data_IF_964366600720
#
_entry.id   IF_964366600720
#
_cell.length_a   1.000
_cell.length_b   1.000
_cell.length_c   1.000
_cell.angle_alpha   90.00
_cell.angle_beta   90.00
_cell.angle_gamma   90.00
#
_symmetry.space_group_name_H-M   'P 1'
#
loop_
_entity.id
_entity.type
_entity.pdbx_description
1 polymer ?
#
# COMPACT_ATOMS: atom_id res chain seq x y z
N UNK A 1 -8.76 -20.41 20.06
CA UNK A 1 -6.91 -20.15 20.21
C UNK A 1 -6.84 -18.69 19.75
N UNK A 2 -6.31 -18.09 20.76
CA UNK A 2 -5.44 -16.56 20.07
C UNK A 2 -4.18 -17.12 19.96
N UNK A 3 -3.54 -16.65 18.81
CA UNK A 3 -2.87 -16.84 18.12
C UNK A 3 -1.63 -15.96 18.96
N UNK A 4 -0.71 -16.24 19.39
CA UNK A 4 0.60 -15.24 19.77
C UNK A 4 1.46 -15.18 18.35
N UNK A 5 1.46 -13.84 18.53
CA UNK A 5 2.36 -12.97 17.51
C UNK A 5 3.60 -13.47 17.71
N UNK A 6 4.15 -14.24 16.48
CA UNK A 6 5.77 -13.97 16.58
C UNK A 6 6.05 -12.71 15.65
N UNK A 7 7.54 -12.45 15.95
CA UNK A 7 8.13 -11.09 15.20
C UNK A 7 8.74 -12.19 14.15
N UNK A 8 8.21 -11.01 12.75
CA UNK A 8 9.35 -11.18 11.91
C UNK A 8 10.46 -10.32 11.57
N UNK A 9 11.12 -11.25 10.77
CA UNK A 9 12.57 -9.91 10.58
C UNK A 9 12.59 -9.05 9.62
N UNK A 10 13.10 -7.95 10.22
CA UNK A 10 12.52 -6.26 10.21
C UNK A 10 12.99 -5.91 9.08
N UNK A 11 12.25 -5.49 7.90
CA UNK A 11 13.24 -4.62 7.08
C UNK A 11 14.22 -4.10 7.22
N UNK A 12 15.26 -3.55 6.13
CA UNK A 12 16.55 -2.75 6.63
C UNK A 12 15.97 -1.25 6.73
N UNK A 13 16.87 -0.59 7.61
CA UNK A 13 16.82 0.89 7.37
C UNK A 13 15.68 1.60 8.17
N UNK A 14 14.51 0.28 8.84
CA UNK A 14 13.59 1.12 9.40
C UNK A 14 13.86 1.48 11.05
N UNK A 15 14.96 1.40 11.31
CA UNK A 15 15.26 2.04 12.61
C UNK A 15 15.63 3.65 12.40
N UNK A 16 16.15 4.13 11.16
CA UNK A 16 16.27 5.74 10.38
C UNK A 16 14.57 6.14 10.06
N UNK A 17 13.46 5.59 10.63
CA UNK A 17 12.14 5.98 10.30
C UNK A 17 12.15 7.36 11.82
N UNK A 18 11.28 8.34 10.96
CA UNK A 18 11.01 9.51 12.02
C UNK A 18 9.81 9.03 12.92
N UNK A 19 9.79 10.17 14.32
CA UNK A 19 8.93 9.41 14.98
C UNK A 19 7.25 9.59 13.90
N UNK A 20 6.43 8.60 14.89
CA UNK A 20 5.48 8.32 14.32
C UNK A 20 5.60 7.34 12.88
N UNK A 21 6.61 7.12 12.24
CA UNK A 21 6.48 6.58 10.72
C UNK A 21 6.81 4.88 11.25
N UNK A 22 5.92 4.11 10.36
CA UNK A 22 5.82 3.01 10.27
C UNK A 22 6.00 2.05 9.24
N UNK A 23 5.60 0.84 8.98
CA UNK A 23 5.33 -0.61 8.23
C UNK A 23 3.95 0.10 8.16
N UNK A 24 3.49 1.04 7.26
CA UNK A 24 1.88 0.95 7.32
C UNK A 24 0.82 0.12 5.66
N UNK A 25 1.94 0.17 4.77
CA UNK A 25 1.75 -1.03 3.28
C UNK A 25 2.18 -2.67 3.93
N UNK A 26 1.30 -3.41 4.20
CA UNK A 26 1.47 -4.95 4.20
C UNK A 26 0.77 -5.71 3.41
N UNK A 27 1.22 -6.74 2.53
CA UNK A 27 0.10 -7.23 1.97
C UNK A 27 0.76 -9.41 1.54
N UNK A 28 0.26 -10.02 1.73
CA UNK A 28 0.70 -11.50 1.30
C UNK A 28 1.45 -11.84 0.17
N UNK A 29 2.85 -12.78 0.04
CA UNK A 29 3.68 -12.61 -0.79
C UNK A 29 4.02 -14.44 -1.35
N UNK A 30 4.57 -14.72 -2.77
CA UNK A 30 4.62 -16.14 -2.29
C UNK A 30 5.78 -16.25 -1.81
N UNK A 31 6.12 -16.88 -0.75
CA UNK A 31 7.45 -17.33 0.10
C UNK A 31 7.26 -16.18 1.13
N UNK A 32 6.54 -15.42 1.50
CA UNK A 32 6.81 -14.01 2.42
C UNK A 32 5.83 -13.53 2.43
N UNK A 33 6.09 -11.81 2.21
CA UNK A 33 5.09 -10.84 2.44
C UNK A 33 5.83 -9.34 1.87
N UNK A 34 5.03 -8.91 1.26
CA UNK A 34 5.04 -7.58 0.99
C UNK A 34 5.50 -6.60 2.22
N UNK A 35 6.61 -5.71 2.52
CA UNK A 35 5.79 -4.63 3.49
C UNK A 35 6.48 -3.31 3.07
N UNK A 36 5.77 -2.37 3.04
CA UNK A 36 6.30 -0.53 2.75
C UNK A 36 5.85 0.50 3.45
N UNK A 37 6.63 1.43 3.92
CA UNK A 37 6.38 2.88 4.73
C UNK A 37 5.48 3.77 3.73
N UNK A 38 4.92 4.57 4.63
CA UNK A 38 3.96 5.69 4.07
C UNK A 38 4.98 6.61 3.27
N UNK A 39 6.22 7.22 3.95
CA UNK A 39 7.08 8.13 3.49
C UNK A 39 8.24 7.90 3.60
N UNK A 40 8.96 8.57 2.72
CA UNK A 40 10.20 8.07 2.11
C UNK A 40 11.46 8.43 3.50
N UNK A 41 11.92 7.26 3.85
CA UNK A 41 13.01 7.10 5.16
C UNK A 41 14.00 8.72 5.10
N UNK A 42 14.26 8.99 3.74
CA UNK A 42 15.28 10.04 2.95
C UNK A 42 14.34 10.87 2.59
N UNK A 43 13.86 12.23 3.12
CA UNK A 43 13.15 13.26 2.16
C UNK A 43 13.67 13.47 0.67
N UNK A 44 12.59 13.34 -0.09
CA UNK A 44 12.99 13.71 -1.51
C UNK A 44 13.79 12.41 -2.44
N UNK A 45 13.28 11.28 -1.69
CA UNK A 45 13.98 10.09 -2.64
C UNK A 45 12.61 9.17 -2.69
N UNK A 46 12.37 8.06 -3.06
CA UNK A 46 11.16 7.34 -3.18
C UNK A 46 10.85 6.71 -2.01
N UNK A 47 9.83 6.15 -1.79
CA UNK A 47 9.21 5.21 -1.04
C UNK A 47 10.18 4.13 -0.81
N UNK A 48 9.72 3.26 0.12
CA UNK A 48 10.30 2.16 0.29
C UNK A 48 9.53 0.80 0.32
N UNK A 49 9.05 0.01 -1.10
CA UNK A 49 8.64 -1.55 -0.47
C UNK A 49 9.42 -2.51 -0.41
N UNK A 50 9.49 -3.87 0.44
CA UNK A 50 10.33 -4.90 0.71
C UNK A 50 8.94 -5.55 0.19
N UNK A 51 9.89 -6.78 -0.22
CA UNK A 51 9.46 -8.47 -0.39
C UNK A 51 10.17 -9.01 0.50
N UNK A 52 10.19 -9.39 1.31
CA UNK A 52 10.66 -9.87 2.47
C UNK A 52 10.17 -12.04 2.41
N UNK A 53 11.26 -12.59 2.45
CA UNK A 53 10.67 -14.60 2.56
C UNK A 53 12.46 -14.42 3.81
N UNK A 54 11.66 -15.78 3.68
CA UNK A 54 12.24 -16.73 4.93
C UNK A 54 13.70 -17.12 4.81
N UNK A 55 14.53 -16.86 4.91
CA UNK A 55 15.78 -17.33 4.60
C UNK A 55 16.57 -16.68 3.60
N UNK A 56 16.05 -15.19 3.02
CA UNK A 56 16.51 -14.88 2.11
C UNK A 56 16.85 -13.24 2.21
N UNK A 57 17.62 -12.59 1.62
CA UNK A 57 18.18 -11.20 2.10
C UNK A 57 17.06 -10.59 1.13
N UNK A 58 16.21 -9.17 2.04
CA UNK A 58 15.19 -8.90 1.33
C UNK A 58 14.90 -7.89 0.13
N UNK A 59 14.56 -7.90 -0.59
CA UNK A 59 14.50 -7.11 -2.21
C UNK A 59 14.00 -6.22 -2.01
N UNK A 60 14.90 -4.80 -2.65
CA UNK A 60 14.02 -3.39 -2.17
C UNK A 60 13.67 -2.83 -3.78
N UNK A 61 12.51 -1.99 -3.28
CA UNK A 61 11.82 -1.53 -4.09
C UNK A 61 12.11 0.11 -4.10
N UNK A 62 11.89 0.65 -4.70
CA UNK A 62 11.83 1.71 -4.93
C UNK A 62 10.58 2.14 -5.78
N UNK A 63 9.77 2.75 -4.97
CA UNK A 63 8.01 3.24 -5.03
C UNK A 63 8.03 4.85 -5.36
N UNK A 64 7.53 5.26 -6.40
CA UNK A 64 8.32 6.86 -6.74
C UNK A 64 6.68 6.71 -6.41
N UNK A 65 5.69 6.88 -5.58
CA UNK A 65 4.88 7.85 -5.17
C UNK A 65 4.71 8.85 -5.79
N UNK A 66 3.22 10.09 -6.03
CA UNK A 66 2.92 11.09 -6.27
C UNK A 66 3.34 11.92 -5.05
N UNK A 67 3.98 12.82 -5.13
CA UNK A 67 4.37 13.87 -4.41
C UNK A 67 3.27 14.42 -3.63
N UNK A 68 3.63 14.33 -1.96
CA UNK A 68 2.53 14.58 -0.96
C UNK A 68 1.94 13.15 -0.47
N UNK A 69 1.83 12.50 -2.02
CA UNK A 69 0.81 11.31 -1.31
C UNK A 69 1.79 10.00 -0.29
N UNK A 70 1.28 9.23 0.88
CA UNK A 70 1.43 8.54 1.39
C UNK A 70 1.51 7.42 1.21
N UNK A 71 1.79 6.05 1.15
CA UNK A 71 1.64 4.96 1.06
C UNK A 71 1.06 4.16 2.04
N UNK A 72 -0.46 3.55 2.26
CA UNK A 72 -1.43 3.78 3.17
C UNK A 72 -1.53 1.73 3.41
N UNK A 73 -1.90 1.37 2.05
CA UNK A 73 -1.84 -0.20 2.43
C UNK A 73 -1.58 -0.94 1.07
N UNK A 74 -0.96 -2.22 1.13
CA UNK A 74 -0.97 -3.07 0.27
C UNK A 74 -2.07 -4.15 -0.24
N UNK A 75 -2.43 -4.76 -1.07
CA UNK A 75 -3.10 -6.17 -1.52
C UNK A 75 -2.50 -6.78 -2.80
N UNK A 76 -2.40 -7.65 -2.35
CA UNK A 76 -2.43 -9.01 -3.64
C UNK A 76 -3.46 -9.58 -4.37
N UNK A 77 -3.25 -9.26 -6.12
CA UNK A 77 -4.25 -9.92 -6.40
C UNK A 77 -3.79 -10.63 -7.90
N UNK A 78 -3.65 -12.01 -7.69
CA UNK A 78 -3.08 -13.02 -8.64
C UNK A 78 -1.41 -12.62 -8.73
N UNK A 79 -0.48 -12.24 -9.64
CA UNK A 79 0.78 -12.09 -9.40
C UNK A 79 1.03 -10.84 -9.13
N UNK A 80 -0.36 -9.87 -9.15
CA UNK A 80 -0.34 -8.25 -9.15
C UNK A 80 -0.12 -7.94 -7.78
N UNK A 81 0.40 -6.72 -6.89
CA UNK A 81 -0.11 -6.05 -5.68
C UNK A 81 -0.44 -4.65 -6.43
N UNK A 82 -1.65 -3.98 -5.69
CA UNK A 82 -2.15 -3.00 -5.82
C UNK A 82 -2.13 -2.30 -4.44
N UNK A 83 -1.22 -1.14 -4.45
CA UNK A 83 -0.99 -0.07 -3.67
C UNK A 83 -2.09 0.86 -3.19
N UNK A 84 -2.70 1.18 -1.92
CA UNK A 84 -3.60 2.86 -1.81
C UNK A 84 -2.31 3.68 -1.32
N UNK A 85 -2.77 5.08 -2.05
CA UNK A 85 -2.32 6.02 -1.11
C UNK A 85 -2.67 6.92 -0.76
N UNK A 86 -2.85 7.61 -0.30
CA UNK A 86 -3.46 8.99 0.26
C UNK A 86 -2.64 10.06 0.46
N UNK A 87 -3.44 11.38 0.22
CA UNK A 87 -2.92 12.24 0.10
C UNK A 87 -3.80 13.44 1.38
N UNK A 88 -3.48 14.08 1.98
CA UNK A 88 -4.08 15.34 2.93
C UNK A 88 -3.16 16.38 2.99
N UNK A 89 -4.10 17.99 3.03
CA UNK A 89 -3.59 18.88 3.16
C UNK A 89 -4.90 19.59 3.82
N UNK A 90 -4.72 20.57 4.41
CA UNK A 90 -5.76 21.62 4.97
C UNK A 90 -6.68 22.37 3.93
N UNK A 91 -5.75 22.54 3.05
CA UNK A 91 -6.08 23.33 1.85
C UNK A 91 -7.32 23.01 0.59
N UNK A 92 -6.72 21.47 0.64
CA UNK A 92 -7.15 20.76 -0.90
C UNK A 92 -8.30 19.24 0.30
N UNK A 93 -8.03 19.09 0.98
CA UNK A 93 -8.93 17.70 1.79
C UNK A 93 -8.40 16.40 1.19
N UNK A 94 -8.80 15.23 1.68
CA UNK A 94 -8.21 14.22 1.19
C UNK A 94 -8.31 13.98 0.17
N UNK A 95 -7.53 13.19 -0.98
CA UNK A 95 -7.23 12.59 -2.04
C UNK A 95 -6.16 11.04 -1.58
N UNK A 96 -7.62 9.77 -2.71
CA UNK A 96 -6.56 8.69 -2.35
C UNK A 96 -6.39 8.19 -4.09
N UNK A 97 -5.50 7.44 -4.32
CA UNK A 97 -4.81 7.43 -5.47
C UNK A 97 -4.95 5.19 -5.06
N UNK A 98 -5.66 4.66 -5.95
CA UNK A 98 -5.50 3.05 -6.20
C UNK A 98 -4.39 2.73 -7.09
N UNK A 99 -3.45 1.71 -7.12
CA UNK A 99 -1.99 2.23 -8.13
C UNK A 99 -1.04 0.04 -8.10
N UNK A 100 -1.86 -0.15 -9.50
CA UNK A 100 -0.80 -1.48 -10.17
C UNK A 100 0.19 -1.09 -10.06
N UNK A 101 0.78 -2.03 -9.59
CA UNK A 101 2.33 -2.42 -9.30
C UNK A 101 2.68 -3.37 -10.22
N UNK A 102 3.77 -3.74 -11.06
CA UNK A 102 4.20 -4.20 -12.25
C UNK A 102 4.05 -5.89 -11.58
N UNK A 103 3.48 -7.27 -11.99
CA UNK A 103 4.16 -8.27 -11.68
C UNK A 103 4.97 -8.84 -11.78
N UNK A 104 6.06 -8.50 -12.37
CA UNK A 104 7.09 -8.83 -12.36
C UNK A 104 8.16 -8.70 -11.28
N UNK A 105 7.59 -7.96 -10.28
CA UNK A 105 8.14 -7.65 -8.53
C UNK A 105 8.58 -8.77 -8.38
N UNK A 106 7.73 -9.51 -8.68
CA UNK A 106 7.69 -11.00 -7.46
C UNK A 106 9.00 -12.02 -8.14
N UNK A 107 9.24 -11.66 -9.22
CA UNK A 107 10.85 -12.20 -10.15
C UNK A 107 11.98 -12.14 -9.87
N UNK A 108 12.25 -10.81 -8.97
CA UNK A 108 13.34 -10.04 -8.34
C UNK A 108 14.47 -11.01 -7.80
N UNK A 109 15.54 -10.72 -8.21
CA UNK A 109 16.66 -11.89 -7.72
C UNK A 109 16.98 -11.57 -5.86
N UNK A 110 17.16 -12.24 -5.37
CA UNK A 110 17.04 -11.53 -4.03
C UNK A 110 18.02 -10.25 -3.86
N UNK A 111 18.17 -9.48 -2.95
CA UNK A 111 19.16 -8.62 -2.37
C UNK A 111 19.02 -7.29 -3.10
N UNK A 112 18.58 -7.39 -4.80
CA UNK A 112 18.15 -6.30 -5.70
C UNK A 112 17.66 -5.84 -5.49
N UNK A 113 17.68 -4.49 -6.17
CA UNK A 113 16.76 -3.22 -5.91
C UNK A 113 16.23 -2.53 -7.75
N UNK A 114 15.44 -2.27 -7.27
CA UNK A 114 14.42 -1.56 -8.99
C UNK A 114 13.56 -0.68 -8.43
N UNK A 115 13.24 0.16 -9.42
CA UNK A 115 12.26 1.02 -9.82
C UNK A 115 10.86 0.38 -10.28
N UNK A 116 10.31 0.70 -9.34
CA UNK A 116 8.78 0.11 -10.06
C UNK A 116 8.02 1.06 -11.19
N UNK A 117 7.88 0.03 -12.39
CA UNK A 117 6.88 0.51 -13.51
C UNK A 117 5.77 0.68 -12.38
N UNK A 118 4.89 1.92 -12.74
CA UNK A 118 3.50 1.97 -12.36
C UNK A 118 2.72 2.03 -13.52
N UNK A 119 1.91 0.74 -13.54
CA UNK A 119 0.89 0.49 -15.04
C UNK A 119 -0.01 1.30 -14.18
N UNK A 120 -0.69 2.28 -14.50
CA UNK A 120 -1.65 2.67 -15.01
C UNK A 120 -2.25 2.49 -16.45
N UNK A 121 -2.96 1.32 -16.80
CA UNK A 121 -3.78 0.97 -17.90
C UNK A 121 -5.16 2.27 -17.61
N UNK A 122 -5.04 2.82 -18.23
CA UNK A 122 -6.11 4.04 -18.05
C UNK A 122 -6.85 4.01 -16.65
N UNK A 123 -6.47 3.54 -15.57
CA UNK A 123 -6.79 3.75 -14.24
C UNK A 123 -6.19 2.65 -13.38
N UNK A 124 -6.15 3.41 -12.00
CA UNK A 124 -6.61 2.32 -10.97
C UNK A 124 -7.24 2.74 -10.03
N UNK A 125 -7.70 4.27 -10.30
CA UNK A 125 -8.62 5.27 -9.64
C UNK A 125 -7.97 6.09 -8.55
N UNK A 126 -8.64 7.58 -8.88
CA UNK A 126 -8.19 8.70 -8.08
C UNK A 126 -9.09 8.87 -7.18
N UNK A 127 -9.80 9.83 -6.20
CA UNK A 127 -10.71 9.83 -5.47
C UNK A 127 -10.51 11.13 -4.98
N UNK A 128 -10.98 12.37 -5.36
CA UNK A 128 -10.97 13.84 -5.36
C UNK A 128 -11.95 14.39 -4.58
N UNK A 129 -11.07 15.26 -4.07
CA UNK A 129 -12.13 16.54 -3.29
C UNK A 129 -14.05 16.67 -3.95
N UNK A 130 -15.15 16.34 -3.71
CA UNK A 130 -16.51 16.13 -3.89
C UNK A 130 -16.40 14.76 -4.56
N UNK A 131 -16.06 13.46 -4.50
CA UNK A 131 -16.26 12.40 -4.37
C UNK A 131 -16.54 12.05 -2.88
N UNK A 132 -16.97 10.59 -2.72
CA UNK A 132 -17.12 10.05 -1.82
C UNK A 132 -15.98 9.67 -1.20
N UNK A 133 -14.86 10.95 -0.59
CA UNK A 133 -13.46 10.43 0.35
C UNK A 133 -13.33 10.67 1.58
N UNK A 134 -12.37 9.99 2.06
CA UNK A 134 -12.39 10.10 3.65
C UNK A 134 -10.47 9.64 3.70
N UNK A 135 -10.02 9.40 5.26
CA UNK A 135 -8.57 8.94 5.40
C UNK A 135 -8.72 7.61 5.24
N UNK A 136 -8.53 6.77 4.13
CA UNK A 136 -8.49 5.36 3.41
C UNK A 136 -7.17 4.91 4.17
N UNK A 137 -7.24 4.39 4.64
CA UNK A 137 -6.23 3.22 4.92
C UNK A 137 -5.95 2.03 4.84
N UNK A 138 -7.16 1.20 4.68
CA UNK A 138 -7.33 -0.51 4.09
C UNK A 138 -7.27 -0.41 2.66
N UNK A 139 -7.02 -1.32 2.14
CA UNK A 139 -7.22 -2.11 0.99
C UNK A 139 -7.06 -3.68 0.95
N UNK A 140 -8.55 -4.01 0.57
CA UNK A 140 -8.16 -5.20 0.11
C UNK A 140 -9.14 -6.10 -0.96
N UNK A 141 -8.29 -6.98 -1.52
CA UNK A 141 -9.25 -7.53 -2.84
C UNK A 141 -9.96 -9.14 -2.11
N UNK A 142 -11.08 -9.43 -2.18
CA UNK A 142 -12.18 -10.35 -1.98
C UNK A 142 -13.16 -11.10 -2.77
N UNK A 143 -14.20 -11.92 -2.88
CA UNK A 143 -15.24 -12.42 -3.42
C UNK A 143 -16.35 -12.16 -3.14
N UNK A 144 -17.53 -11.29 -3.58
CA UNK A 144 -19.01 -11.08 -2.85
C UNK A 144 -19.81 -11.73 -4.31
N UNK A 145 -20.54 -12.90 -3.27
CA UNK A 145 -21.35 -13.60 -4.51
C UNK A 145 -20.85 -14.15 -5.76
N UNK A 146 -19.23 -14.30 -5.80
CA UNK A 146 -18.53 -15.14 -6.86
C UNK A 146 -18.14 -14.14 -7.35
N UNK A 147 -18.41 -12.73 -7.42
CA UNK A 147 -17.90 -11.52 -8.15
C UNK A 147 -16.60 -11.16 -7.38
N UNK A 148 -15.43 -10.78 -8.06
CA UNK A 148 -13.93 -10.25 -7.34
C UNK A 148 -14.32 -9.07 -7.20
N UNK A 149 -13.78 -8.55 -6.15
CA UNK A 149 -14.44 -6.64 -5.69
C UNK A 149 -13.15 -6.28 -5.04
N UNK A 150 -12.63 -5.05 -5.21
CA UNK A 150 -11.79 -4.04 -4.73
C UNK A 150 -12.20 -3.67 -3.36
N UNK A 151 -11.93 -3.86 -1.94
CA UNK A 151 -12.62 -2.84 -0.89
C UNK A 151 -11.10 -2.11 -0.49
N UNK A 152 -11.93 -0.69 -0.34
CA UNK A 152 -11.06 0.21 0.68
C UNK A 152 -11.62 0.76 2.16
N UNK A 153 -11.37 1.10 3.15
CA UNK A 153 -11.33 1.42 4.08
C UNK A 153 -10.36 2.71 4.90
N UNK A 154 -11.65 3.13 5.30
CA UNK A 154 -11.03 4.26 5.95
C UNK A 154 -11.09 4.37 7.64
N UNK A 155 -9.72 5.13 8.19
CA UNK A 155 -9.89 5.05 9.35
C UNK A 155 -10.48 6.59 10.05
N UNK A 156 -11.19 6.48 10.84
CA UNK A 156 -11.83 8.34 11.22
C UNK A 156 -10.39 8.41 12.62
N UNK A 157 -9.78 8.11 12.92
CA UNK A 157 -8.24 8.32 13.40
C UNK A 157 -9.19 9.22 14.81
N UNK A 158 -10.15 8.63 15.35
CA UNK A 158 -10.89 9.58 16.46
C UNK A 158 -11.43 10.69 16.42
N UNK A 159 -11.34 11.46 14.78
CA UNK A 159 -11.90 12.68 14.62
C UNK A 159 -13.51 12.57 14.33
N UNK A 160 -14.33 13.17 15.00
CA UNK A 160 -15.77 13.26 14.45
C UNK A 160 -16.09 14.10 13.09
N UNK A 161 -14.76 14.59 12.37
CA UNK A 161 -14.84 15.08 11.06
C UNK A 161 -14.63 14.44 10.44
N UNK A 162 -14.11 13.07 10.39
CA UNK A 162 -13.99 11.89 9.39
C UNK A 162 -15.39 10.77 9.47
N UNK A 163 -15.14 10.23 8.83
CA UNK A 163 -15.87 8.77 8.21
C UNK A 163 -15.51 7.51 8.26
N UNK A 164 -16.55 6.67 8.82
CA UNK A 164 -15.82 5.40 8.67
C UNK A 164 -16.34 5.01 7.56
N UNK A 165 -16.03 4.24 6.61
CA UNK A 165 -16.24 4.26 5.54
C UNK A 165 -15.54 2.81 4.43
N UNK A 166 -16.51 2.18 4.14
CA UNK A 166 -15.89 0.80 3.24
C UNK A 166 -16.34 1.15 2.11
N UNK A 167 -15.91 1.10 0.99
CA UNK A 167 -16.07 1.31 -0.70
C UNK A 167 -16.12 -0.06 -1.22
N UNK A 168 -16.59 -0.29 -2.04
CA UNK A 168 -16.46 -1.83 -2.95
C UNK A 168 -16.70 -1.55 -4.37
N UNK A 169 -15.59 -1.86 -5.07
CA UNK A 169 -15.50 -1.83 -6.52
C UNK A 169 -15.35 -3.16 -7.37
N UNK A 170 -15.93 -2.86 -8.10
CA UNK A 170 -15.90 -4.14 -9.35
C UNK A 170 -14.76 -3.74 -10.29
N UNK A 171 -13.75 -4.92 -10.81
CA UNK A 171 -13.18 -4.67 -11.61
C UNK A 171 -13.78 -4.29 -12.91
N UNK A 172 -13.17 -3.59 -14.09
CA UNK A 172 -13.74 -3.41 -15.49
C UNK A 172 -13.30 -4.91 -16.23
N UNK A 173 -14.26 -5.12 -17.05
CA UNK A 173 -13.99 -6.38 -17.93
C UNK A 173 -13.75 -5.84 -18.73
#
# INVERSE_FOLDING_TARGET
AIATPTPLPVPPGLDRLRDNGGIEALAPAEGGYWAGIEYPIIEGQPHSIWLMREGEEPYVINYPAEAGFGLTSLTRVGANVIALERFYSRDIGNRARIVLLDSNLSNLAPGSTALVAMNYPDGMAELEPGMTIDNFEGIAVGHVNGEMRLFILSDNNFSGRQRTLLLSFAFAE
#
